data_IF_345232551402
#
_entry.id   IF_345232551402
#
_cell.length_a   1.000
_cell.length_b   1.000
_cell.length_c   1.000
_cell.angle_alpha   90.00
_cell.angle_beta   90.00
_cell.angle_gamma   90.00
#
_symmetry.space_group_name_H-M   'P 1'
#
loop_
_entity.id
_entity.type
_entity.pdbx_description
1 polymer ?
#
# COMPACT_ATOMS: atom_id res chain seq x y z
N UNK A 1 13.64 13.93 -11.15
CA UNK A 1 13.18 12.54 -10.28
C UNK A 1 12.52 12.09 -11.37
N UNK A 2 12.66 10.43 -11.55
CA UNK A 2 11.48 9.53 -12.39
C UNK A 2 10.28 9.65 -12.36
N UNK A 3 9.84 10.31 -11.65
CA UNK A 3 8.13 10.63 -12.18
C UNK A 3 8.20 11.57 -12.82
N UNK A 4 9.37 12.42 -12.77
CA UNK A 4 8.67 14.16 -13.76
C UNK A 4 9.11 13.30 -15.60
N UNK A 5 10.10 12.43 -15.16
CA UNK A 5 10.00 11.85 -17.19
C UNK A 5 9.04 10.94 -17.05
N UNK A 6 8.26 11.09 -16.70
CA UNK A 6 6.60 9.99 -16.95
C UNK A 6 5.80 10.95 -16.51
N UNK A 7 5.83 12.14 -16.30
CA UNK A 7 4.77 12.95 -15.89
C UNK A 7 3.81 12.74 -15.22
N UNK A 8 4.05 11.68 -13.81
CA UNK A 8 3.59 11.32 -12.71
C UNK A 8 3.85 11.53 -11.53
N UNK A 9 4.44 12.77 -11.58
CA UNK A 9 4.99 13.89 -10.07
C UNK A 9 3.77 14.26 -9.04
N UNK A 10 2.47 14.41 -9.94
CA UNK A 10 1.46 14.93 -9.60
C UNK A 10 0.28 13.57 -9.36
N UNK A 11 0.80 12.50 -9.88
CA UNK A 11 -0.51 11.47 -10.04
C UNK A 11 -0.35 10.94 -8.81
N UNK A 12 0.21 10.75 -7.59
CA UNK A 12 0.54 10.17 -6.95
C UNK A 12 -0.79 10.02 -5.84
N UNK A 13 -1.30 8.98 -5.38
CA UNK A 13 -2.63 8.93 -4.40
C UNK A 13 -2.40 8.11 -3.84
N UNK A 14 -2.74 8.48 -2.43
CA UNK A 14 -3.16 7.43 -1.41
C UNK A 14 -4.59 7.06 -0.81
N UNK A 15 -4.67 5.97 0.32
CA UNK A 15 -6.08 5.79 1.02
C UNK A 15 -5.01 6.88 2.35
N UNK A 16 -6.12 7.88 2.37
CA UNK A 16 -5.68 8.24 3.99
C UNK A 16 -7.05 8.25 5.04
N UNK A 17 -6.33 8.49 6.38
CA UNK A 17 -7.48 8.57 7.43
C UNK A 17 -8.46 10.00 7.19
N UNK A 18 -9.64 9.34 7.16
CA UNK A 18 -10.56 10.51 7.30
C UNK A 18 -9.80 11.83 8.10
N UNK A 19 -9.59 12.20 9.19
CA UNK A 19 -9.45 12.86 10.52
C UNK A 19 -8.21 13.56 9.80
N UNK A 20 -7.67 13.41 9.14
CA UNK A 20 -5.97 13.59 8.45
C UNK A 20 -6.97 14.99 7.52
N UNK A 21 -7.79 15.25 7.24
CA UNK A 21 -8.52 16.35 6.13
C UNK A 21 -7.95 17.60 6.92
N UNK A 22 -8.53 17.34 8.63
CA UNK A 22 -8.72 18.57 9.50
C UNK A 22 -7.78 19.26 9.73
N UNK A 23 -6.35 18.52 9.45
CA UNK A 23 -4.96 19.05 9.91
C UNK A 23 -4.51 20.10 8.33
N UNK A 24 -3.95 21.09 9.30
CA UNK A 24 -4.02 22.35 8.69
C UNK A 24 -2.49 21.85 7.23
N UNK A 25 -2.51 22.44 6.38
CA UNK A 25 -1.44 22.39 5.14
C UNK A 25 -1.22 20.72 4.88
N UNK A 26 -0.77 19.91 5.49
CA UNK A 26 -0.66 18.29 4.88
C UNK A 26 -2.33 17.70 4.71
N UNK A 27 -3.25 17.74 5.78
CA UNK A 27 -5.06 17.09 5.48
C UNK A 27 -5.26 17.96 4.27
N UNK A 28 -5.08 19.26 3.78
CA UNK A 28 -5.68 19.87 3.15
C UNK A 28 -4.98 19.50 1.63
N UNK A 29 -3.79 19.26 1.76
CA UNK A 29 -3.01 18.98 0.15
C UNK A 29 -3.78 17.45 -0.31
N UNK A 30 -3.83 16.86 1.03
CA UNK A 30 -4.18 15.15 0.17
C UNK A 30 -5.77 15.55 0.01
N UNK A 31 -6.96 16.59 0.65
CA UNK A 31 -7.98 17.02 0.12
C UNK A 31 -8.30 17.60 -0.94
N UNK A 32 -7.67 18.57 -1.57
CA UNK A 32 -7.65 19.21 -2.70
C UNK A 32 -6.75 18.38 -3.51
N UNK A 33 -6.13 17.49 -3.18
CA UNK A 33 -5.12 16.43 -4.34
C UNK A 33 -6.22 15.06 -4.51
N UNK A 34 -7.52 15.56 -4.05
CA UNK A 34 -8.62 13.97 -4.50
C UNK A 34 -8.26 12.76 -3.61
N UNK A 35 -6.84 12.46 -2.50
CA UNK A 35 -6.94 11.40 -2.34
C UNK A 35 -8.32 10.84 -1.15
N UNK A 36 -8.44 9.41 -1.18
CA UNK A 36 -9.51 8.88 -0.85
C UNK A 36 -9.40 8.47 0.48
N UNK A 37 -10.24 9.06 1.18
CA UNK A 37 -10.37 9.51 2.71
C UNK A 37 -11.19 8.30 3.15
N UNK A 38 -10.80 7.22 3.95
CA UNK A 38 -11.21 6.15 4.41
C UNK A 38 -11.60 6.69 6.34
N UNK A 39 -13.15 5.96 6.80
CA UNK A 39 -13.77 6.02 8.04
C UNK A 39 -13.52 5.33 8.80
N UNK A 40 -12.60 4.15 8.56
CA UNK A 40 -12.17 2.77 9.44
C UNK A 40 -13.74 1.64 9.80
N UNK A 41 -15.14 2.51 8.67
CA UNK A 41 -15.65 1.46 8.84
C UNK A 41 -16.40 1.19 7.48
N UNK A 42 -16.73 -0.45 7.25
CA UNK A 42 -16.23 -1.13 6.35
C UNK A 42 -17.83 -0.51 5.15
N UNK A 43 -18.88 0.21 5.57
CA UNK A 43 -20.03 0.30 5.08
C UNK A 43 -20.20 1.23 4.03
N UNK A 44 -19.24 1.88 5.07
CA UNK A 44 -19.45 3.77 4.13
C UNK A 44 -17.81 3.65 3.29
N UNK A 45 -16.82 2.87 3.90
CA UNK A 45 -15.59 2.84 3.05
C UNK A 45 -16.06 1.77 1.88
N UNK A 46 -16.87 1.27 1.29
CA UNK A 46 -16.68 0.22 0.27
C UNK A 46 -17.76 1.51 -0.98
N UNK A 47 -18.73 2.08 -0.59
CA UNK A 47 -19.03 3.01 -1.74
C UNK A 47 -17.15 4.33 -1.89
N UNK A 48 -17.21 4.86 -0.28
CA UNK A 48 -16.24 5.33 -0.97
C UNK A 48 -15.11 5.44 -2.01
N UNK A 49 -14.73 3.81 -1.60
CA UNK A 49 -13.57 3.51 -2.12
C UNK A 49 -13.58 2.86 -3.50
N UNK A 50 -15.21 2.28 -4.47
CA UNK A 50 -15.20 2.54 -5.81
C UNK A 50 -15.43 4.29 -6.47
N UNK A 51 -16.37 4.47 -5.81
CA UNK A 51 -16.31 6.33 -6.47
C UNK A 51 -15.19 6.79 -6.25
N UNK A 52 -14.14 6.95 -5.55
CA UNK A 52 -12.87 7.41 -5.43
C UNK A 52 -11.96 6.84 -6.27
N UNK A 53 -12.22 5.42 -6.85
CA UNK A 53 -10.95 4.69 -8.22
C UNK A 53 -11.68 5.48 -9.03
N UNK A 54 -13.08 5.54 -9.21
CA UNK A 54 -13.52 6.05 -10.40
C UNK A 54 -13.07 7.15 -10.85
N UNK A 55 -13.47 8.15 -10.01
CA UNK A 55 -12.85 9.83 -10.14
C UNK A 55 -11.54 9.86 -10.29
N UNK A 56 -10.61 8.69 -9.71
CA UNK A 56 -8.56 8.95 -10.34
C UNK A 56 -8.96 8.45 -11.66
N UNK A 57 -9.14 7.49 -11.72
CA UNK A 57 -9.78 6.73 -13.12
C UNK A 57 -10.02 7.83 -14.45
N UNK A 58 -11.21 8.80 -13.91
CA UNK A 58 -11.30 9.65 -15.05
C UNK A 58 -10.41 10.77 -15.28
N UNK A 59 -9.32 10.84 -14.42
CA UNK A 59 -8.36 11.82 -14.65
C UNK A 59 -7.35 11.73 -16.33
N UNK A 60 -7.39 12.69 -16.91
CA UNK A 60 -6.25 13.05 -18.17
C UNK A 60 -5.09 12.20 -17.89
N UNK A 61 -4.06 12.21 -16.94
CA UNK A 61 -2.75 11.74 -16.80
C UNK A 61 -2.84 10.45 -15.74
N UNK A 62 -1.82 9.86 -15.99
CA UNK A 62 -1.44 8.41 -15.08
C UNK A 62 -1.54 8.81 -13.75
N UNK A 63 -2.50 8.04 -12.70
CA UNK A 63 -2.55 7.68 -11.58
C UNK A 63 -2.17 6.56 -11.00
N UNK A 64 -0.93 6.91 -10.04
CA UNK A 64 -0.59 5.66 -9.08
C UNK A 64 -1.32 6.08 -7.60
N UNK A 65 -2.05 5.10 -7.83
CA UNK A 65 -3.21 4.91 -6.21
C UNK A 65 -1.73 3.87 -5.28
N UNK A 66 -1.98 4.35 -3.97
CA UNK A 66 -1.01 3.67 -3.00
C UNK A 66 -1.84 3.04 -2.05
N UNK A 67 -1.29 1.60 -1.72
CA UNK A 67 -1.96 1.18 -1.06
C UNK A 67 -1.23 0.70 0.00
N UNK A 68 -1.29 0.43 1.33
CA UNK A 68 -0.31 0.00 2.67
C UNK A 68 -1.19 -0.62 3.33
N UNK A 69 -1.35 -2.16 2.62
CA UNK A 69 -1.94 -3.28 2.77
C UNK A 69 -2.37 -3.35 4.70
N UNK A 70 -0.81 -3.35 5.14
CA UNK A 70 -0.49 -3.97 6.40
C UNK A 70 -1.62 -2.24 7.40
N UNK A 71 -1.59 -1.46 6.96
CA UNK A 71 -2.50 -0.07 7.35
C UNK A 71 -1.81 0.36 8.72
N UNK A 72 -0.64 0.08 8.99
CA UNK A 72 0.27 0.95 10.31
C UNK A 72 1.72 0.66 9.84
N UNK A 73 2.43 1.80 10.75
CA UNK A 73 3.96 1.20 10.56
C UNK A 73 4.43 0.21 11.43
N UNK A 74 5.28 -0.72 10.99
CA UNK A 74 5.55 -2.08 11.78
C UNK A 74 6.46 -1.61 13.42
N UNK A 75 6.19 -2.00 14.09
CA UNK A 75 6.72 -2.38 15.72
C UNK A 75 6.84 -3.50 16.21
N UNK A 76 7.99 -3.99 16.74
CA UNK A 76 8.34 -5.21 17.76
C UNK A 76 6.85 -5.37 18.41
N UNK A 77 5.65 -4.83 19.13
CA UNK A 77 4.94 -5.09 20.11
C UNK A 77 3.58 -5.59 18.48
N UNK A 78 3.30 -4.24 17.39
CA UNK A 78 2.50 -4.96 16.42
C UNK A 78 2.34 -6.08 15.99
N UNK A 79 3.89 -6.45 15.58
CA UNK A 79 4.49 -7.62 15.06
C UNK A 79 3.78 -8.91 15.62
N UNK A 80 4.57 -9.21 17.21
CA UNK A 80 4.01 -9.95 18.15
C UNK A 80 2.69 -10.34 17.52
N UNK A 81 1.77 -8.89 17.89
CA UNK A 81 0.25 -9.17 18.13
C UNK A 81 -0.28 -9.79 16.71
N UNK A 82 0.32 -9.29 15.84
CA UNK A 82 -0.32 -9.66 14.18
C UNK A 82 0.18 -11.46 14.09
N UNK A 83 1.07 -11.72 14.86
CA UNK A 83 1.54 -13.07 14.39
C UNK A 83 0.50 -13.86 15.59
N UNK A 84 0.62 -13.37 16.60
CA UNK A 84 -0.51 -14.31 17.21
C UNK A 84 -1.99 -14.34 16.72
N UNK A 85 -2.03 -13.29 16.32
CA UNK A 85 -3.49 -12.98 15.71
C UNK A 85 -3.64 -14.09 14.18
N UNK A 86 -2.24 -14.20 13.53
CA UNK A 86 -2.37 -15.16 12.72
C UNK A 86 -2.43 -16.96 12.69
N UNK A 87 -1.86 -16.78 14.40
CA UNK A 87 -1.59 -18.18 14.37
C UNK A 87 -3.13 -18.49 14.62
N UNK A 88 -3.69 -17.88 16.25
CA UNK A 88 -5.02 -18.10 16.70
C UNK A 88 -5.97 -18.63 15.29
N UNK A 89 -5.94 -17.51 14.06
CA UNK A 89 -6.83 -18.14 13.09
C UNK A 89 -6.17 -19.30 12.17
N UNK A 90 -5.52 -19.65 12.91
CA UNK A 90 -4.70 -20.80 11.88
C UNK A 90 -4.48 -20.74 10.34
N UNK A 91 -4.14 -19.39 10.26
CA UNK A 91 -3.63 -19.27 8.83
C UNK A 91 -2.93 -19.47 8.02
N UNK A 92 -1.71 -20.43 8.63
CA UNK A 92 -0.81 -20.97 7.81
C UNK A 92 0.63 -20.02 7.53
N UNK A 93 0.44 -18.68 7.30
CA UNK A 93 1.31 -17.61 7.05
C UNK A 93 2.37 -17.25 8.66
N UNK A 94 3.89 -17.09 8.08
CA UNK A 94 4.61 -16.76 9.05
C UNK A 94 5.44 -15.22 8.30
N UNK A 95 5.32 -14.61 8.74
CA UNK A 95 6.12 -12.87 7.95
C UNK A 95 7.33 -12.77 9.15
N UNK A 96 8.86 -12.66 8.25
CA UNK A 96 9.70 -12.06 9.18
C UNK A 96 9.84 -10.27 9.39
N UNK A 97 9.47 -9.29 8.52
CA UNK A 97 9.51 -8.15 8.58
C UNK A 97 8.82 -7.34 8.29
N UNK A 98 7.36 -8.02 8.18
CA UNK A 98 6.08 -7.47 7.55
C UNK A 98 4.64 -7.93 8.68
N UNK A 99 3.74 -6.91 9.10
CA UNK A 99 2.75 -7.16 9.69
C UNK A 99 1.32 -8.17 8.58
N UNK A 100 0.39 -8.63 9.22
CA UNK A 100 -0.43 -9.34 8.32
C UNK A 100 -1.34 -8.23 7.64
N UNK A 101 -1.35 -8.73 6.47
CA UNK A 101 -2.09 -7.50 5.91
C UNK A 101 -3.50 -7.79 6.03
N UNK A 102 -4.39 -6.62 5.94
CA UNK A 102 -5.49 -6.24 5.92
C UNK A 102 -6.59 -6.48 4.30
N UNK A 103 -6.84 -7.38 4.17
CA UNK A 103 -7.34 -8.22 3.13
C UNK A 103 -8.50 -7.18 2.28
N UNK A 104 -9.59 -6.64 3.17
CA UNK A 104 -10.90 -6.07 2.85
C UNK A 104 -10.55 -4.96 1.77
N UNK A 105 -9.96 -4.00 2.09
CA UNK A 105 -9.86 -2.32 0.96
C UNK A 105 -8.66 -3.19 -0.14
N UNK A 106 -7.80 -3.81 -0.37
CA UNK A 106 -7.13 -4.55 -1.19
C UNK A 106 -8.33 -5.01 -2.14
N UNK A 107 -8.96 -6.59 -1.75
CA UNK A 107 -9.79 -6.96 -2.17
C UNK A 107 -11.05 -6.40 -3.22
N UNK A 108 -11.90 -5.29 -2.27
CA UNK A 108 -12.32 -4.05 -2.86
C UNK A 108 -12.06 -3.59 -4.15
N UNK A 109 -10.60 -2.72 -3.58
CA UNK A 109 -9.76 -2.08 -4.71
C UNK A 109 -9.56 -3.04 -6.03
N UNK A 110 -9.11 -4.59 -6.08
CA UNK A 110 -8.46 -5.12 -7.22
C UNK A 110 -9.82 -5.76 -7.88
N UNK A 111 -10.88 -6.15 -7.17
CA UNK A 111 -11.78 -6.15 -8.01
C UNK A 111 -12.54 -5.04 -9.05
N UNK A 112 -12.90 -4.06 -8.11
CA UNK A 112 -13.05 -2.56 -8.63
C UNK A 112 -12.55 -2.39 -9.91
N UNK A 113 -11.45 -2.61 -9.86
CA UNK A 113 -9.92 -2.23 -10.95
C UNK A 113 -10.10 -2.92 -11.69
N UNK A 114 -10.16 -4.38 -11.68
CA UNK A 114 -9.78 -5.40 -12.80
C UNK A 114 -11.41 -5.28 -13.52
N UNK A 115 -12.66 -5.32 -12.97
CA UNK A 115 -13.88 -5.05 -13.64
C UNK A 115 -14.00 -3.61 -14.61
N UNK A 116 -13.83 -2.70 -14.18
CA UNK A 116 -13.77 -1.13 -14.77
C UNK A 116 -12.26 -0.92 -15.32
N UNK A 117 -11.13 -1.64 -15.60
CA UNK A 117 -10.13 -0.77 -15.78
C UNK A 117 -8.86 -2.33 -15.88
N UNK A 118 -9.44 -2.91 -16.54
CA UNK A 118 -8.28 -4.51 -16.89
C UNK A 118 -6.99 -3.81 -17.25
N UNK A 119 -7.11 -2.81 -17.86
CA UNK A 119 -5.59 -2.62 -18.32
C UNK A 119 -4.46 -2.25 -17.12
N UNK A 120 -4.98 -2.09 -16.09
CA UNK A 120 -3.73 -1.69 -15.09
C UNK A 120 -2.98 -2.63 -14.38
N UNK A 121 -2.10 -2.26 -13.53
CA UNK A 121 -1.14 -2.88 -13.42
C UNK A 121 -0.90 -2.72 -11.81
N UNK A 122 -0.11 -3.79 -10.69
CA UNK A 122 0.17 -3.79 -9.03
C UNK A 122 1.30 -3.72 -9.52
N UNK A 123 2.05 -2.91 -8.67
CA UNK A 123 3.51 -2.61 -8.41
C UNK A 123 3.59 -2.94 -6.97
N UNK A 124 4.28 -4.01 -6.77
CA UNK A 124 4.84 -4.26 -5.46
C UNK A 124 5.94 -3.51 -5.00
N UNK A 125 5.89 -2.74 -4.71
CA UNK A 125 7.00 -1.96 -3.99
C UNK A 125 7.70 -2.72 -2.99
N UNK A 126 8.92 -3.09 -2.16
CA UNK A 126 9.88 -2.60 -1.46
C UNK A 126 10.83 -2.04 -0.83
N UNK A 127 11.33 -1.29 -0.07
CA UNK A 127 12.17 -0.78 -0.12
C UNK A 127 12.98 -0.77 1.34
N UNK A 128 14.37 -1.36 1.22
CA UNK A 128 15.19 -1.63 2.29
C UNK A 128 16.23 -0.74 2.40
N UNK A 129 16.22 -0.24 3.94
CA UNK A 129 17.68 0.30 4.13
C UNK A 129 18.51 -0.06 5.06
N UNK A 130 20.30 0.48 4.93
CA UNK A 130 21.16 -0.06 4.84
C UNK A 130 21.00 -0.09 6.77
N UNK A 131 21.17 -1.53 7.40
CA UNK A 131 21.01 -1.24 9.17
C UNK A 131 21.71 -0.22 9.89
N UNK A 132 22.90 0.51 9.32
CA UNK A 132 24.16 0.93 10.02
C UNK A 132 23.07 2.64 10.52
N UNK A 133 22.05 2.72 10.18
CA UNK A 133 21.42 4.05 11.10
C UNK A 133 20.12 3.69 12.21
N UNK A 134 20.00 4.17 12.91
CA UNK A 134 18.93 4.43 13.58
C UNK A 134 17.68 4.95 12.89
N UNK A 135 16.76 4.66 13.02
CA UNK A 135 15.32 4.55 12.43
C UNK A 135 15.44 6.38 11.27
N UNK A 136 15.34 6.33 9.97
CA UNK A 136 14.96 7.50 9.38
C UNK A 136 14.09 8.43 9.93
N UNK A 137 15.09 9.83 10.11
CA UNK A 137 13.96 10.60 10.57
C UNK A 137 14.04 11.40 10.37
N UNK A 138 12.55 12.46 9.60
CA UNK A 138 12.20 13.65 8.79
C UNK A 138 13.86 14.66 9.12
N UNK A 139 14.06 14.85 9.66
CA UNK A 139 15.23 15.93 10.20
C UNK A 139 16.60 14.81 8.83
N UNK A 140 17.02 13.82 8.97
CA UNK A 140 18.24 13.24 8.06
C UNK A 140 17.86 13.73 6.34
N UNK A 141 16.69 13.66 6.30
CA UNK A 141 16.36 14.63 4.74
C UNK A 141 16.61 16.08 4.96
N UNK A 142 16.42 16.67 6.22
CA UNK A 142 16.29 18.02 5.95
C UNK A 142 17.94 18.10 6.20
N UNK A 143 19.00 17.64 6.94
CA UNK A 143 20.52 17.60 6.70
C UNK A 143 20.75 17.31 5.67
N UNK A 144 20.22 16.65 4.62
CA UNK A 144 20.85 16.23 3.45
C UNK A 144 22.15 15.38 3.88
N UNK A 145 21.51 13.90 4.69
CA UNK A 145 22.40 13.30 4.82
C UNK A 145 22.26 11.97 3.67
N UNK A 146 22.97 11.73 3.71
CA UNK A 146 23.23 10.58 2.33
C UNK A 146 22.42 9.09 2.78
N UNK A 147 21.61 8.65 1.54
CA UNK A 147 21.26 7.55 2.62
C UNK A 147 21.27 6.74 1.55
N UNK A 148 21.41 5.37 1.37
CA UNK A 148 21.39 4.29 0.99
C UNK A 148 20.14 3.25 0.58
N UNK A 149 19.58 3.08 -0.21
CA UNK A 149 18.16 2.40 0.05
C UNK A 149 18.13 1.26 -1.25
N UNK A 150 18.03 0.03 -1.16
CA UNK A 150 17.61 -0.91 -2.37
C UNK A 150 15.92 -1.30 -2.20
N UNK A 151 15.75 -0.23 -3.50
CA UNK A 151 14.23 -0.60 -4.20
C UNK A 151 14.29 -1.82 -4.86
N UNK A 152 12.99 -2.48 -4.86
CA UNK A 152 12.86 -4.00 -5.44
C UNK A 152 11.35 -3.37 -5.53
N UNK A 153 11.05 -3.77 -7.59
CA UNK A 153 10.42 -3.18 -8.09
C UNK A 153 9.46 -4.25 -8.72
N UNK A 154 8.23 -5.04 -8.17
CA UNK A 154 7.97 -6.16 -9.12
C UNK A 154 6.72 -5.64 -9.70
N UNK A 155 6.10 -5.42 -11.02
CA UNK A 155 4.77 -5.67 -11.64
C UNK A 155 4.43 -6.69 -11.94
N UNK A 156 2.99 -6.32 -11.39
CA UNK A 156 2.37 -7.89 -11.47
C UNK A 156 0.90 -7.46 -12.86
N UNK A 157 0.58 -7.75 -13.46
CA UNK A 157 -0.23 -6.97 -14.60
C UNK A 157 -1.93 -7.84 -14.08
N UNK A 158 -2.75 -6.84 -13.95
CA UNK A 158 -4.21 -7.05 -12.87
C UNK A 158 -4.79 -7.97 -13.81
N UNK A 159 -4.94 -8.56 -14.90
CA UNK A 159 -5.05 -9.55 -15.69
C UNK A 159 -4.52 -11.04 -14.71
N UNK A 160 -3.52 -10.99 -14.34
CA UNK A 160 -2.95 -12.02 -13.58
C UNK A 160 -3.31 -12.43 -12.14
N UNK A 161 -4.21 -11.32 -11.30
CA UNK A 161 -4.59 -11.58 -9.99
C UNK A 161 -5.96 -12.48 -10.05
N UNK A 162 -5.93 -13.31 -9.10
CA UNK A 162 -7.28 -14.09 -9.04
C UNK A 162 -8.29 -13.11 -8.15
N UNK A 163 -9.42 -12.92 -8.81
CA UNK A 163 -10.64 -12.14 -8.29
C UNK A 163 -12.20 -12.76 -8.11
N UNK A 164 -12.09 -14.15 -8.34
CA UNK A 164 -13.17 -15.05 -8.54
C UNK A 164 -14.07 -15.33 -7.29
N UNK A 165 -13.22 -14.89 -6.17
CA UNK A 165 -13.64 -15.24 -4.68
C UNK A 165 -12.79 -14.51 -3.67
N UNK A 166 -13.77 -13.85 -2.69
CA UNK A 166 -12.44 -13.11 -1.96
C UNK A 166 -11.42 -13.69 -1.37
N UNK A 167 -11.37 -15.25 -1.06
CA UNK A 167 -10.57 -16.18 -0.05
C UNK A 167 -9.44 -16.15 -1.31
N UNK A 168 -9.71 -16.36 -2.68
CA UNK A 168 -8.89 -16.63 -3.69
C UNK A 168 -7.89 -15.17 -3.48
N UNK A 169 -8.23 -13.70 -3.52
CA UNK A 169 -7.59 -12.69 -3.22
C UNK A 169 -6.99 -12.16 -1.87
N UNK A 170 -7.44 -13.06 -0.88
CA UNK A 170 -6.74 -12.88 0.48
C UNK A 170 -5.85 -13.90 0.62
N UNK A 171 -5.42 -15.19 0.00
CA UNK A 171 -4.48 -15.55 -0.11
C UNK A 171 -3.44 -15.46 -1.26
N UNK A 172 -4.07 -14.67 -2.20
CA UNK A 172 -2.88 -13.96 -3.24
C UNK A 172 -2.40 -12.96 -2.53
N UNK A 173 -2.95 -12.59 -1.86
CA UNK A 173 -2.20 -11.15 -0.57
C UNK A 173 -1.14 -11.33 0.33
N UNK A 174 -1.93 -13.10 1.02
CA UNK A 174 -0.77 -13.34 2.03
C UNK A 174 0.55 -14.03 0.67
N UNK A 175 0.22 -14.55 -0.18
CA UNK A 175 1.68 -15.41 -0.48
C UNK A 175 2.59 -14.26 -1.15
N UNK A 176 1.81 -13.22 -1.69
CA UNK A 176 2.47 -11.73 -2.31
C UNK A 176 3.27 -11.34 -0.93
N UNK A 177 2.85 -11.42 -0.03
CA UNK A 177 3.74 -10.85 1.20
C UNK A 177 4.67 -11.83 2.31
N UNK A 178 4.31 -13.57 1.28
CA UNK A 178 5.35 -14.44 2.00
C UNK A 178 6.49 -14.12 0.90
N UNK A 179 6.12 -13.65 -0.39
CA UNK A 179 7.17 -13.32 -1.20
C UNK A 179 8.44 -12.17 -0.69
N UNK A 180 7.64 -11.70 -0.65
CA UNK A 180 8.77 -10.29 0.06
C UNK A 180 9.63 -10.76 0.99
N UNK A 181 9.60 -11.66 1.69
CA UNK A 181 10.89 -12.51 2.09
C UNK A 181 11.99 -12.87 1.28
N UNK A 182 13.28 -11.95 1.33
CA UNK A 182 14.12 -12.00 1.10
C UNK A 182 14.64 -12.97 0.72
N UNK A 183 15.02 -14.04 -0.30
CA UNK A 183 14.93 -15.23 -0.24
C UNK A 183 16.65 -15.51 0.04
N UNK A 184 17.58 -14.30 -0.60
CA UNK A 184 18.81 -13.97 0.20
C UNK A 184 19.07 -12.65 0.47
N UNK A 185 20.06 -12.68 1.10
CA UNK A 185 20.81 -11.02 1.61
C UNK A 185 20.18 -9.80 1.22
N UNK A 186 20.00 -9.20 2.10
CA UNK A 186 20.09 -8.28 2.26
C UNK A 186 20.11 -7.42 3.92
N UNK A 187 21.60 -7.67 4.01
CA UNK A 187 21.81 -8.02 5.63
C UNK A 187 23.35 -7.00 5.12
#
# INVERSE_FOLDING_TARGET
LVSNKFNVLGGCKAFGKKDLRYTPIIGWTFFFGEYIFLERNWVKDSMNIGSGIDRLMAHKHPVILMIAAEGTRFTAQKYETSMKFAADRQLGVHYNHHLLPRVKGFAYSVKHLKQNYPECAIYCFQMAFDETRESIKVSTLFKGQPMNCSIHLKRVPLSTVPTDTDEQITQYLYDLFTEKVPKNSFY
#
